data_IF_858151406613
#
_entry.id   IF_858151406613
#
_cell.length_a   1.000
_cell.length_b   1.000
_cell.length_c   1.000
_cell.angle_alpha   90.00
_cell.angle_beta   90.00
_cell.angle_gamma   90.00
#
_symmetry.space_group_name_H-M   'P 1'
#
loop_
_entity.id
_entity.type
_entity.pdbx_description
1 polymer ?
#
# COMPACT_ATOMS: atom_id res chain seq x y z
N UNK A 1 5.86 4.17 26.21
CA UNK A 1 5.84 4.00 24.80
C UNK A 1 5.06 3.97 24.13
N UNK A 2 5.17 4.92 23.22
CA UNK A 2 3.83 4.72 22.06
C UNK A 2 4.65 3.59 21.33
N UNK A 3 3.52 2.77 21.20
CA UNK A 3 3.24 1.74 20.10
C UNK A 3 2.97 2.15 18.77
N UNK A 4 4.34 1.93 17.86
CA UNK A 4 3.93 2.39 16.56
C UNK A 4 3.13 1.67 15.85
N UNK A 5 1.69 2.38 15.52
CA UNK A 5 1.03 1.57 14.83
C UNK A 5 1.08 1.60 13.51
N UNK A 6 2.09 2.23 13.13
CA UNK A 6 2.07 2.32 11.70
C UNK A 6 2.62 1.12 10.97
N UNK A 7 2.67 0.50 9.71
CA UNK A 7 2.80 -0.30 8.91
C UNK A 7 3.56 -0.07 7.61
N UNK A 8 4.57 -0.62 7.51
CA UNK A 8 5.24 -0.51 5.97
C UNK A 8 4.70 -1.36 5.13
N UNK A 9 4.23 -0.55 3.79
CA UNK A 9 3.90 -0.92 3.04
C UNK A 9 4.52 -1.30 1.38
N UNK A 10 4.24 -1.82 0.56
CA UNK A 10 5.88 -2.06 -0.16
C UNK A 10 5.31 -2.63 -1.78
N UNK A 11 5.31 -1.56 -2.54
CA UNK A 11 4.89 -2.33 -4.16
C UNK A 11 5.58 -3.46 -4.42
N UNK A 12 5.19 -4.46 -4.40
CA UNK A 12 5.92 -5.93 -5.49
C UNK A 12 4.93 -5.95 -6.48
N UNK A 13 5.73 -5.21 -7.68
CA UNK A 13 5.23 -4.54 -8.97
C UNK A 13 6.43 -4.43 -9.60
N UNK A 14 6.34 -4.70 -11.07
CA UNK A 14 7.10 -4.85 -12.11
C UNK A 14 7.62 -2.84 -12.37
N UNK A 15 6.55 -2.39 -11.97
CA UNK A 15 6.41 -0.50 -12.77
C UNK A 15 6.61 -0.06 -11.45
N UNK A 16 6.10 -0.19 -10.27
CA UNK A 16 6.27 0.38 -8.87
C UNK A 16 6.45 -0.56 -8.09
N UNK A 17 7.75 -0.94 -7.84
CA UNK A 17 8.59 -1.83 -7.40
C UNK A 17 9.29 -0.39 -6.53
N UNK A 18 9.53 -1.07 -4.81
CA UNK A 18 10.34 -0.52 -3.76
C UNK A 18 9.37 0.79 -3.85
N UNK A 19 8.24 1.11 -4.65
CA UNK A 19 7.16 2.11 -3.85
C UNK A 19 6.90 1.62 -2.56
N UNK A 20 6.97 2.64 -1.51
CA UNK A 20 6.51 2.37 -0.11
C UNK A 20 5.56 3.43 0.74
N UNK A 21 4.83 3.04 1.25
CA UNK A 21 4.18 3.89 1.92
C UNK A 21 4.08 3.77 3.54
N UNK A 22 3.94 4.32 4.62
CA UNK A 22 3.68 3.86 5.70
C UNK A 22 2.12 4.34 6.39
N UNK A 23 0.98 3.53 6.71
CA UNK A 23 -0.05 3.57 6.90
C UNK A 23 0.01 3.42 8.51
N UNK A 24 -1.13 4.46 9.26
CA UNK A 24 -1.76 4.17 10.29
C UNK A 24 -2.35 3.03 10.46
N UNK A 25 -2.49 2.08 11.87
CA UNK A 25 -3.30 1.05 11.80
C UNK A 25 -4.76 1.60 12.42
N UNK A 26 -4.88 3.28 12.69
CA UNK A 26 -5.95 3.40 13.83
C UNK A 26 -6.89 3.87 12.78
N UNK A 27 -6.34 3.94 11.16
CA UNK A 27 -7.09 4.73 10.22
C UNK A 27 -7.79 3.64 9.28
N UNK A 28 -7.33 2.22 9.30
CA UNK A 28 -7.82 1.27 8.48
C UNK A 28 -8.96 0.21 9.21
N UNK A 29 -9.57 -0.79 8.51
CA UNK A 29 -10.60 -1.37 9.01
C UNK A 29 -10.60 -2.68 8.36
N UNK A 30 -10.04 -2.57 6.83
CA UNK A 30 -10.36 -3.16 6.24
C UNK A 30 -9.22 -3.53 4.96
N UNK A 31 -8.74 -4.97 4.35
CA UNK A 31 -7.63 -4.98 3.50
C UNK A 31 -8.31 -3.50 2.09
N UNK A 32 -8.98 -3.18 2.32
CA UNK A 32 -9.37 -2.27 1.19
C UNK A 32 -9.24 -1.21 1.53
N UNK A 33 -9.21 -0.49 2.45
CA UNK A 33 -8.69 0.99 3.25
C UNK A 33 -6.76 1.40 3.14
N UNK A 34 -6.53 0.28 3.28
CA UNK A 34 -4.97 0.12 3.22
C UNK A 34 -4.85 0.18 1.38
N UNK A 35 -5.81 -0.38 0.86
CA UNK A 35 -4.87 -0.64 -0.37
C UNK A 35 -5.52 0.39 -1.24
N UNK A 36 -6.24 1.06 -0.96
CA UNK A 36 -6.94 2.49 -1.21
C UNK A 36 -6.13 3.72 -0.63
N UNK A 37 -5.33 3.40 0.34
CA UNK A 37 -4.45 4.77 0.72
C UNK A 37 -3.51 4.47 0.32
N UNK A 38 -2.19 3.26 -0.18
CA UNK A 38 -1.77 2.87 -0.89
C UNK A 38 -1.41 3.87 -2.35
N UNK A 39 -2.85 3.55 -3.01
CA UNK A 39 -2.69 3.41 -4.05
C UNK A 39 -3.14 5.22 -4.73
N UNK A 40 -3.56 5.62 -3.17
CA UNK A 40 -3.97 7.24 -3.44
C UNK A 40 -2.51 7.88 -3.43
N UNK A 41 -1.75 7.37 -2.44
CA UNK A 41 0.08 7.60 -2.08
C UNK A 41 -0.08 7.58 -3.77
N UNK A 42 0.32 6.49 -3.91
CA UNK A 42 0.70 6.03 -5.17
C UNK A 42 0.57 7.26 -6.48
N UNK A 43 -0.91 7.75 -6.25
CA UNK A 43 -1.66 8.83 -7.74
C UNK A 43 -1.04 9.79 -7.41
N UNK A 44 -1.10 10.38 -5.77
CA UNK A 44 -0.70 11.33 -5.55
C UNK A 44 0.61 11.57 -5.73
N UNK A 45 1.71 10.86 -5.64
CA UNK A 45 3.09 11.73 -6.33
C UNK A 45 3.30 11.38 -7.76
N UNK A 46 2.59 10.47 -8.45
CA UNK A 46 2.70 10.69 -10.05
C UNK A 46 1.54 11.85 -10.71
N UNK A 47 1.27 12.33 -9.46
CA UNK A 47 -0.05 13.14 -10.33
C UNK A 47 0.87 14.42 -9.81
N UNK A 48 1.38 14.69 -8.80
CA UNK A 48 1.98 15.78 -8.31
C UNK A 48 3.54 15.78 -9.65
N UNK A 49 4.00 14.94 -10.01
CA UNK A 49 5.41 14.71 -10.56
C UNK A 49 4.94 14.86 -12.55
N UNK A 50 3.64 14.66 -12.77
CA UNK A 50 3.44 14.65 -14.52
C UNK A 50 3.16 13.62 -14.89
N UNK A 51 3.72 12.54 -14.14
CA UNK A 51 3.76 10.96 -14.93
C UNK A 51 2.38 10.38 -15.51
N UNK A 52 1.64 11.08 -16.87
CA UNK A 52 0.97 10.92 -17.22
C UNK A 52 0.36 9.16 -17.46
N UNK A 53 1.66 8.71 -18.18
CA UNK A 53 1.38 7.03 -18.44
C UNK A 53 1.43 6.35 -17.34
N UNK A 54 2.19 6.35 -16.12
CA UNK A 54 2.38 5.86 -15.01
C UNK A 54 0.95 5.66 -14.29
N UNK A 55 0.47 7.25 -14.33
CA UNK A 55 -1.72 7.56 -13.50
C UNK A 55 -2.05 6.46 -14.13
N UNK A 56 -2.18 6.43 -15.47
CA UNK A 56 -3.05 5.32 -16.40
C UNK A 56 -2.81 3.90 -16.20
N UNK A 57 -1.38 3.59 -15.61
CA UNK A 57 -1.26 2.24 -16.16
C UNK A 57 -1.57 2.29 -14.01
N UNK A 58 -1.50 2.99 -13.42
CA UNK A 58 -1.73 2.49 -11.75
C UNK A 58 -3.42 2.50 -11.79
N UNK A 59 -3.73 3.58 -12.40
CA UNK A 59 -6.06 3.32 -12.72
C UNK A 59 -6.25 1.82 -12.78
N UNK A 60 -5.96 1.68 -13.92
CA UNK A 60 -5.83 0.35 -14.56
C UNK A 60 -5.42 -1.49 -13.76
N UNK A 61 -4.28 -1.34 -13.12
CA UNK A 61 -4.13 -2.06 -12.05
C UNK A 61 -4.69 -2.26 -10.99
N UNK A 62 -4.99 -3.45 -10.70
CA UNK A 62 -5.82 -4.23 -9.45
C UNK A 62 -4.60 -4.45 -8.64
N UNK A 63 -4.75 -3.64 -7.26
CA UNK A 63 -3.62 -4.03 -6.50
C UNK A 63 -4.21 -4.99 -5.32
N UNK A 64 -3.56 -5.69 -4.54
CA UNK A 64 -4.08 -6.84 -3.67
C UNK A 64 -2.90 -7.09 -2.57
N UNK A 65 -3.51 -7.51 -1.29
CA UNK A 65 -2.43 -7.68 -0.19
C UNK A 65 -2.39 -9.76 -0.37
N UNK A 66 -1.37 -10.74 -0.62
CA UNK A 66 -1.42 -11.69 -0.72
C UNK A 66 -1.77 -12.41 0.85
N UNK A 67 -2.26 -12.96 1.06
CA UNK A 67 -1.88 -14.47 1.80
C UNK A 67 -2.01 -13.30 3.42
N UNK A 68 -2.29 -12.52 3.95
CA UNK A 68 -3.02 -11.70 5.19
C UNK A 68 -4.44 -11.07 5.40
N UNK A 69 -4.66 -11.43 6.14
CA UNK A 69 -6.17 -10.62 6.46
C UNK A 69 -5.52 -9.52 7.10
N UNK A 70 -6.43 -9.05 7.55
CA UNK A 70 -6.71 -7.92 8.07
C UNK A 70 -6.19 -7.99 9.83
N UNK A 71 -6.99 -8.96 10.45
CA UNK A 71 -6.30 -9.40 11.80
C UNK A 71 -4.94 -9.24 11.47
N UNK A 72 -4.16 -10.45 10.45
CA UNK A 72 -2.89 -10.26 10.58
C UNK A 72 -2.09 -9.37 10.50
N UNK A 73 -2.16 -7.99 9.94
CA UNK A 73 -1.68 -6.47 9.82
C UNK A 73 -1.93 -6.01 11.07
N UNK A 74 -3.07 -6.08 11.99
CA UNK A 74 -3.59 -5.63 13.10
C UNK A 74 -2.44 -6.06 14.26
N UNK A 75 -2.34 -7.23 14.23
CA UNK A 75 -1.82 -8.26 15.52
C UNK A 75 -0.12 -8.14 14.75
N UNK A 76 0.08 -8.16 14.12
CA UNK A 76 1.65 -7.81 13.55
C UNK A 76 2.75 -7.37 14.27
N UNK A 77 3.98 -7.17 14.40
CA UNK A 77 5.33 -6.75 15.14
C UNK A 77 5.34 -5.59 14.08
N UNK A 78 5.63 -4.36 14.51
CA UNK A 78 5.95 -2.65 13.76
C UNK A 78 6.87 -2.72 12.91
N UNK A 79 8.08 -3.63 12.58
CA UNK A 79 9.14 -3.88 11.98
C UNK A 79 8.26 -5.22 10.66
N UNK A 80 7.62 -5.62 10.25
CA UNK A 80 7.08 -6.41 9.48
C UNK A 80 6.54 -5.11 8.32
N UNK A 81 7.14 -6.14 7.04
CA UNK A 81 6.51 -5.42 5.63
C UNK A 81 5.94 -5.84 4.92
N UNK A 82 4.66 -5.65 5.02
CA UNK A 82 3.36 -6.00 3.57
C UNK A 82 3.56 -5.57 1.92
N UNK A 83 4.01 -6.55 1.29
CA UNK A 83 3.55 -6.55 -0.22
C UNK A 83 2.36 -6.20 -0.80
N UNK A 84 2.31 -4.94 -1.34
CA UNK A 84 0.99 -4.81 -2.44
C UNK A 84 1.61 -5.45 -3.85
N UNK A 85 0.67 -6.23 -4.10
CA UNK A 85 0.98 -6.54 -5.67
C UNK A 85 -0.29 -5.87 -6.90
N UNK A 86 0.40 -6.02 -8.24
CA UNK A 86 -0.53 -5.33 -9.18
C UNK A 86 -0.98 -6.21 -10.54
N UNK A 87 -0.73 -7.79 -9.93
CA UNK A 87 -0.73 -8.71 -10.88
C UNK A 87 -1.29 -9.90 -9.93
N UNK A 88 -2.47 -10.10 -10.45
CA UNK A 88 -2.96 -11.95 -10.46
C UNK A 88 -2.76 -13.06 -10.66
#
# INVERSE_FOLDING_TARGET
MEEDHTRIFVASSELFSDFQVSISLYDVSTLDDIINQFKNELLNVLETNHFTNLIKKAKENIFHIHSKTIEDILTSESDEIFFICDHC
#
